data_IF_552501932779
#
_entry.id   IF_552501932779
#
_cell.length_a   1.000
_cell.length_b   1.000
_cell.length_c   1.000
_cell.angle_alpha   90.00
_cell.angle_beta   90.00
_cell.angle_gamma   90.00
#
_symmetry.space_group_name_H-M   'P 1'
#
loop_
_entity.id
_entity.type
_entity.pdbx_description
1 polymer ?
#
# COMPACT_ATOMS: atom_id res chain seq x y z
N UNK A 1 31.56 53.26 30.00
CA UNK A 1 30.53 54.03 29.13
C UNK A 1 30.05 52.48 29.06
N UNK A 2 29.46 52.42 29.41
CA UNK A 2 28.44 50.81 28.93
C UNK A 2 27.76 50.98 27.55
N UNK A 3 27.74 50.79 26.54
CA UNK A 3 27.05 51.55 25.52
C UNK A 3 25.70 50.95 25.14
N UNK A 4 24.39 51.91 25.58
CA UNK A 4 23.11 51.47 25.46
C UNK A 4 22.81 49.91 24.59
N UNK A 5 23.30 50.13 23.32
CA UNK A 5 23.32 49.21 22.28
C UNK A 5 23.96 48.15 22.43
N UNK A 6 24.60 47.58 23.49
CA UNK A 6 25.12 45.81 23.08
C UNK A 6 24.33 45.64 24.10
N UNK A 7 23.70 45.93 25.03
CA UNK A 7 22.47 45.19 26.13
C UNK A 7 20.94 45.05 25.42
N UNK A 8 21.18 45.71 24.62
CA UNK A 8 19.57 45.79 23.84
C UNK A 8 19.56 44.88 22.23
N UNK A 9 21.06 44.44 21.93
CA UNK A 9 21.44 43.28 20.86
C UNK A 9 21.22 41.66 21.62
N UNK A 10 21.96 41.85 23.33
CA UNK A 10 22.08 40.95 23.68
C UNK A 10 20.54 40.17 24.22
N UNK A 11 19.19 41.00 24.50
CA UNK A 11 18.46 40.71 25.14
C UNK A 11 17.70 40.02 23.73
N UNK A 12 17.63 41.01 22.66
CA UNK A 12 17.24 40.38 21.52
C UNK A 12 17.56 39.19 20.81
N UNK A 13 18.93 38.89 21.12
CA UNK A 13 19.65 37.27 20.76
C UNK A 13 19.55 36.30 21.51
N UNK A 14 18.95 36.46 22.85
CA UNK A 14 18.41 35.80 24.39
C UNK A 14 16.71 35.86 23.46
N UNK A 15 16.42 36.31 23.62
CA UNK A 15 14.89 36.21 22.77
C UNK A 15 14.80 35.45 21.48
N UNK A 16 15.44 35.39 20.54
CA UNK A 16 15.64 34.76 19.26
C UNK A 16 16.32 32.99 19.69
N UNK A 17 16.85 33.27 20.38
CA UNK A 17 17.06 32.03 21.06
C UNK A 17 16.26 30.93 21.46
N UNK A 18 15.22 31.66 22.79
CA UNK A 18 14.43 31.13 23.19
C UNK A 18 13.13 30.70 21.87
N UNK A 19 12.90 31.55 21.40
CA UNK A 19 11.96 31.16 20.00
C UNK A 19 12.15 30.08 19.01
N UNK A 20 13.51 29.71 19.08
CA UNK A 20 14.12 28.93 18.23
C UNK A 20 14.26 27.95 19.04
N UNK A 21 14.08 27.56 19.99
CA UNK A 21 14.44 26.80 20.80
C UNK A 21 12.93 26.10 20.57
N UNK A 22 11.52 27.21 20.90
CA UNK A 22 10.31 26.56 20.73
C UNK A 22 9.83 25.86 19.99
N UNK A 23 10.69 26.62 18.42
CA UNK A 23 10.31 26.24 17.53
C UNK A 23 10.68 24.76 17.14
N UNK A 24 12.21 24.58 17.61
CA UNK A 24 12.64 23.61 17.79
C UNK A 24 11.55 21.78 18.30
N UNK A 25 11.14 22.69 19.53
CA UNK A 25 10.26 21.98 20.07
C UNK A 25 8.91 21.16 19.70
N UNK A 26 8.48 22.44 19.20
CA UNK A 26 6.89 21.63 18.07
C UNK A 26 7.40 21.23 16.72
N UNK A 27 8.03 21.32 16.41
CA UNK A 27 8.54 20.77 15.03
C UNK A 27 8.87 19.18 15.20
N UNK A 28 10.09 19.00 16.43
CA UNK A 28 9.57 17.54 17.52
C UNK A 28 8.55 16.80 17.53
N UNK A 29 7.62 17.89 18.01
CA UNK A 29 6.25 17.20 18.26
C UNK A 29 5.54 16.79 16.83
N UNK A 30 5.36 17.59 16.20
CA UNK A 30 4.95 17.28 14.62
C UNK A 30 5.52 15.62 13.88
N UNK A 31 6.88 15.76 14.42
CA UNK A 31 7.77 14.78 13.52
C UNK A 31 7.28 13.56 14.48
N UNK A 32 7.04 13.29 15.56
CA UNK A 32 6.45 12.15 16.70
C UNK A 32 5.24 11.89 15.84
N UNK A 33 4.00 12.98 15.71
CA UNK A 33 2.95 12.31 15.61
C UNK A 33 2.87 12.20 14.07
N UNK A 34 3.85 12.80 13.06
CA UNK A 34 4.10 12.17 12.02
C UNK A 34 4.14 10.38 12.08
N UNK A 35 5.25 10.29 12.59
CA UNK A 35 5.93 8.76 13.01
C UNK A 35 4.93 8.06 13.40
N UNK A 36 3.78 8.10 14.33
CA UNK A 36 3.06 7.88 14.77
C UNK A 36 1.52 7.30 13.77
N UNK A 37 0.84 8.79 12.73
CA UNK A 37 0.79 8.14 11.43
C UNK A 37 0.97 7.13 10.47
N UNK A 38 2.44 7.39 10.20
CA UNK A 38 3.15 6.61 9.26
C UNK A 38 2.97 5.01 9.35
N UNK A 39 3.40 4.69 11.22
CA UNK A 39 2.56 3.74 11.51
C UNK A 39 1.67 2.71 11.68
N UNK A 40 0.42 3.70 11.46
CA UNK A 40 -1.10 3.60 10.99
C UNK A 40 -1.14 3.17 9.59
N UNK A 41 -0.27 4.11 8.73
CA UNK A 41 -0.05 3.43 7.25
C UNK A 41 -0.09 2.61 6.98
N UNK A 42 1.66 2.12 7.61
CA UNK A 42 1.72 0.35 7.45
C UNK A 42 1.12 -0.28 7.89
N UNK A 43 0.71 0.04 9.07
CA UNK A 43 -0.08 -1.22 9.37
C UNK A 43 -1.62 -1.62 8.36
N UNK A 44 -2.13 -0.22 8.14
CA UNK A 44 -3.34 -0.81 6.81
C UNK A 44 -2.75 -1.31 5.66
N UNK A 45 -1.50 -0.95 5.15
CA UNK A 45 -0.86 -1.56 4.06
C UNK A 45 -0.33 -3.21 4.39
N UNK A 46 -0.27 -3.79 5.76
CA UNK A 46 0.32 -4.95 5.93
C UNK A 46 -1.35 -6.08 5.52
N UNK A 47 -2.55 -5.05 5.84
CA UNK A 47 -3.79 -5.78 5.86
C UNK A 47 -4.10 -5.79 4.33
N UNK A 48 -3.75 -4.42 3.67
CA UNK A 48 -3.92 -5.08 1.96
C UNK A 48 -3.18 -5.75 1.68
N UNK A 49 -1.98 -6.49 1.95
CA UNK A 49 -1.33 -7.59 1.58
C UNK A 49 -2.21 -9.06 1.80
N UNK A 50 -2.59 -8.70 3.18
CA UNK A 50 -3.51 -10.02 3.65
C UNK A 50 -4.69 -10.29 3.11
N UNK A 51 -5.08 -9.14 2.81
CA UNK A 51 -6.69 -9.02 1.67
C UNK A 51 -6.28 -9.38 0.42
N UNK A 52 -5.08 -8.91 -0.32
CA UNK A 52 -4.93 -9.59 -1.89
C UNK A 52 -4.34 -10.35 -1.66
N UNK A 53 -3.89 -11.49 -1.31
CA UNK A 53 -3.40 -12.77 -0.85
C UNK A 53 -4.91 -13.73 -1.02
N UNK A 54 -5.48 -13.26 -0.32
CA UNK A 54 -7.00 -13.68 0.13
C UNK A 54 -7.61 -13.81 -1.00
N UNK A 55 -7.78 -12.87 -1.62
CA UNK A 55 -8.30 -12.60 -3.04
C UNK A 55 -7.26 -13.92 -4.15
N UNK A 56 -5.78 -13.73 -4.16
CA UNK A 56 -5.67 -14.49 -4.91
C UNK A 56 -5.62 -16.14 -4.50
N UNK A 57 -5.98 -16.81 -3.57
CA UNK A 57 -6.10 -17.93 -3.06
C UNK A 57 -7.68 -18.25 -4.00
N UNK A 58 -8.90 -16.93 -3.42
CA UNK A 58 -10.39 -17.33 -4.27
C UNK A 58 -9.57 -17.51 -5.54
N UNK A 59 -9.06 -16.58 -6.54
CA UNK A 59 -8.88 -16.28 -7.93
C UNK A 59 -8.21 -17.79 -8.23
N UNK A 60 -7.33 -18.88 -7.65
CA UNK A 60 -7.05 -19.71 -7.83
C UNK A 60 -7.94 -20.68 -7.92
N UNK A 61 -8.64 -20.55 -6.84
CA UNK A 61 -10.05 -21.79 -6.54
C UNK A 61 -10.93 -21.86 -7.84
N UNK A 62 -11.08 -20.51 -8.58
CA UNK A 62 -11.81 -19.66 -9.72
C UNK A 62 -10.92 -20.63 -10.85
N UNK A 63 -9.96 -20.48 -11.12
CA UNK A 63 -9.49 -21.18 -12.12
C UNK A 63 -9.46 -22.56 -12.31
N UNK A 64 -9.24 -23.48 -11.33
CA UNK A 64 -9.23 -24.48 -11.00
C UNK A 64 -11.28 -25.24 -11.25
N UNK A 65 -11.89 -24.56 -10.79
CA UNK A 65 -13.59 -24.87 -10.66
C UNK A 65 -13.67 -24.81 -12.53
N UNK A 66 -13.08 -23.65 -13.03
CA UNK A 66 -13.68 -23.35 -13.88
C UNK A 66 -12.87 -24.22 -15.43
N UNK A 67 -11.29 -24.76 -15.05
CA UNK A 67 -11.03 -26.00 -15.44
C UNK A 67 -11.79 -26.98 -15.38
N UNK A 68 -12.55 -27.58 -14.31
CA UNK A 68 -12.91 -28.80 -13.88
C UNK A 68 -14.17 -28.35 -14.50
N UNK A 69 -15.17 -27.07 -15.03
CA UNK A 69 -16.28 -27.17 -15.95
C UNK A 69 -16.03 -27.35 -17.34
N UNK A 70 -14.67 -26.90 -17.80
CA UNK A 70 -13.84 -27.45 -19.20
C UNK A 70 -13.84 -28.45 -19.12
N UNK A 71 -13.35 -29.70 -18.89
CA UNK A 71 -13.81 -30.71 -19.24
C UNK A 71 -14.34 -31.49 -18.91
N UNK A 72 -15.35 -30.93 -18.26
CA UNK A 72 -17.05 -31.22 -18.04
C UNK A 72 -17.87 -31.41 -19.33
N UNK A 73 -17.43 -29.99 -19.56
CA UNK A 73 -18.12 -29.84 -21.21
C UNK A 73 -17.96 -30.36 -22.75
N UNK A 74 -16.17 -30.96 -22.11
CA UNK A 74 -15.31 -31.55 -23.39
C UNK A 74 -16.13 -32.73 -23.37
N UNK A 75 -16.35 -33.44 -22.09
CA UNK A 75 -17.13 -35.13 -21.88
C UNK A 75 -18.55 -34.88 -22.44
N UNK A 76 -19.33 -34.08 -22.17
CA UNK A 76 -20.89 -33.97 -22.43
C UNK A 76 -20.56 -33.43 -24.41
N UNK A 77 -20.01 -33.09 -24.67
CA UNK A 77 -19.23 -32.55 -26.36
C UNK A 77 -19.50 -34.37 -26.77
N UNK A 78 -18.40 -34.63 -25.98
CA UNK A 78 -18.17 -36.31 -26.91
C UNK A 78 -19.25 -37.14 -27.04
N UNK A 79 -20.09 -37.44 -25.42
CA UNK A 79 -21.21 -38.37 -25.42
C UNK A 79 -22.66 -37.67 -26.18
N UNK A 80 -22.37 -36.03 -26.41
CA UNK A 80 -23.43 -35.95 -27.56
C UNK A 80 -23.28 -36.47 -28.87
N UNK A 81 -21.81 -36.40 -28.83
CA UNK A 81 -21.28 -36.26 -30.69
C UNK A 81 -21.53 -37.74 -30.57
N UNK A 82 -21.59 -39.12 -29.63
CA UNK A 82 -21.23 -40.62 -29.85
C UNK A 82 -23.36 -40.87 -29.92
N UNK A 83 -23.94 -39.75 -29.02
CA UNK A 83 -25.69 -39.94 -29.22
C UNK A 83 -26.00 -39.77 -30.99
N UNK A 84 -25.53 -38.93 -31.31
CA UNK A 84 -25.49 -38.96 -32.90
C UNK A 84 -26.70 -37.21 -33.05
N UNK A 85 -27.92 -38.19 -33.45
CA UNK A 85 -28.83 -37.17 -33.32
C UNK A 85 -30.04 -37.00 -31.97
N UNK A 86 -29.65 -37.89 -31.18
CA UNK A 86 -30.15 -37.60 -29.98
C UNK A 86 -29.61 -36.81 -29.06
N UNK A 87 -28.54 -36.54 -29.72
CA UNK A 87 -27.29 -36.00 -28.61
C UNK A 87 -27.04 -34.04 -29.09
N UNK A 88 -27.88 -33.65 -30.24
CA UNK A 88 -27.76 -32.44 -30.96
C UNK A 88 -28.27 -31.12 -29.84
N UNK A 89 -28.75 -31.41 -28.54
CA UNK A 89 -29.38 -30.19 -28.00
C UNK A 89 -28.00 -31.02 -26.95
N UNK A 90 -27.64 -31.90 -26.33
CA UNK A 90 -26.48 -32.18 -25.20
C UNK A 90 -25.52 -31.13 -25.86
N UNK A 91 -24.97 -30.93 -27.43
CA UNK A 91 -24.07 -30.76 -28.42
C UNK A 91 -23.91 -29.01 -28.08
N UNK A 92 -25.40 -28.24 -28.43
CA UNK A 92 -25.32 -27.17 -27.81
C UNK A 92 -25.18 -26.35 -26.62
N UNK A 93 -25.76 -27.27 -25.46
CA UNK A 93 -24.98 -27.14 -23.86
C UNK A 93 -24.10 -27.13 -23.48
N UNK A 94 -22.86 -27.95 -24.06
CA UNK A 94 -21.55 -28.36 -24.49
C UNK A 94 -20.48 -27.53 -24.75
N UNK A 95 -21.16 -26.66 -26.45
CA UNK A 95 -20.28 -25.90 -26.88
C UNK A 95 -20.64 -24.32 -25.89
N UNK A 96 -21.93 -24.17 -24.87
CA UNK A 96 -21.85 -22.55 -24.64
C UNK A 96 -21.41 -22.66 -22.92
N UNK A 97 -21.38 -24.12 -22.56
CA UNK A 97 -20.76 -24.25 -21.40
C UNK A 97 -19.45 -23.88 -21.19
N UNK A 98 -18.82 -24.67 -22.37
CA UNK A 98 -16.93 -24.13 -22.94
C UNK A 98 -16.84 -22.63 -23.18
N UNK A 99 -17.56 -21.57 -23.85
CA UNK A 99 -17.83 -20.52 -23.74
C UNK A 99 -17.96 -20.06 -22.56
N UNK A 100 -18.73 -20.45 -21.47
CA UNK A 100 -18.46 -19.53 -20.23
C UNK A 100 -17.09 -19.78 -19.75
N UNK A 101 -16.77 -21.00 -19.32
CA UNK A 101 -15.80 -21.26 -18.55
C UNK A 101 -14.41 -20.98 -19.61
N UNK A 102 -14.02 -20.55 -20.86
CA UNK A 102 -13.38 -19.76 -21.77
C UNK A 102 -12.86 -17.89 -20.97
N UNK A 103 -14.27 -17.67 -21.09
CA UNK A 103 -14.85 -15.90 -20.64
C UNK A 103 -14.29 -16.03 -19.35
N UNK A 104 -15.34 -17.12 -18.31
CA UNK A 104 -14.30 -17.21 -16.50
C UNK A 104 -12.83 -16.71 -16.60
N UNK A 105 -12.33 -17.84 -17.50
CA UNK A 105 -10.18 -18.17 -17.33
C UNK A 105 -9.46 -16.73 -17.89
N UNK A 106 -10.41 -16.06 -19.08
CA UNK A 106 -10.06 -14.65 -19.28
C UNK A 106 -10.57 -13.39 -17.93
N UNK A 107 -11.42 -13.77 -17.67
CA UNK A 107 -11.33 -12.67 -16.84
C UNK A 107 -9.97 -12.87 -15.48
N UNK A 108 -10.54 -14.16 -15.12
CA UNK A 108 -9.21 -14.80 -13.57
C UNK A 108 -7.94 -14.30 -14.37
N UNK A 109 -7.52 -14.20 -15.53
CA UNK A 109 -6.02 -14.08 -15.57
C UNK A 109 -5.98 -11.90 -15.18
N UNK A 110 -6.73 -11.53 -16.15
CA UNK A 110 -6.93 -10.04 -16.17
C UNK A 110 -7.53 -9.90 -14.66
N UNK A 111 -7.61 -10.50 -13.57
CA UNK A 111 -8.12 -10.13 -12.46
C UNK A 111 -6.67 -10.40 -11.66
N UNK A 112 -5.97 -11.30 -11.99
CA UNK A 112 -4.56 -11.75 -11.28
C UNK A 112 -3.58 -10.46 -11.62
N UNK A 113 -3.95 -9.89 -13.35
CA UNK A 113 -2.75 -9.29 -13.37
C UNK A 113 -3.34 -7.76 -12.84
N UNK A 114 -4.86 -7.64 -12.41
CA UNK A 114 -4.44 -6.50 -11.50
C UNK A 114 -3.91 -6.20 -9.76
N UNK A 115 -4.26 -7.95 -9.75
CA UNK A 115 -3.73 -7.89 -7.74
C UNK A 115 -2.67 -7.78 -8.28
N UNK A 116 -1.68 -8.44 -8.81
CA UNK A 116 -0.16 -8.04 -9.06
C UNK A 116 0.28 -6.77 -8.89
N UNK A 117 -0.33 -5.62 -9.90
CA UNK A 117 -0.17 -4.33 -10.04
C UNK A 117 -0.93 -3.62 -8.66
N UNK A 118 -1.41 -3.99 -7.94
CA UNK A 118 -2.09 -3.69 -6.66
C UNK A 118 -0.91 -3.86 -5.72
N UNK A 119 -0.28 -5.44 -5.76
CA UNK A 119 0.89 -5.78 -4.79
C UNK A 119 1.89 -4.93 -5.14
N UNK A 120 2.29 -4.68 -6.56
CA UNK A 120 3.55 -3.68 -6.57
C UNK A 120 3.25 -2.31 -6.43
N UNK A 121 2.07 -1.62 -6.16
CA UNK A 121 1.89 -0.25 -5.89
C UNK A 121 1.88 -0.32 -3.99
N UNK A 122 1.07 -1.23 -3.84
CA UNK A 122 2.05 -1.54 -2.31
C UNK A 122 2.87 -1.49 -1.33
N UNK A 123 3.72 -2.30 -2.08
CA UNK A 123 5.38 -2.07 -2.31
C UNK A 123 5.89 -0.60 -2.41
N UNK A 124 5.61 0.02 -3.39
CA UNK A 124 5.86 1.34 -3.07
C UNK A 124 5.34 2.20 -2.24
N UNK A 125 4.10 1.77 -1.52
CA UNK A 125 3.68 2.48 -0.43
C UNK A 125 4.71 2.66 0.64
N UNK A 126 4.81 1.21 1.00
CA UNK A 126 5.44 0.30 1.97
C UNK A 126 7.08 1.49 2.35
N UNK A 127 8.13 1.26 1.20
CA UNK A 127 9.34 1.83 1.04
C UNK A 127 9.37 3.43 1.22
N UNK A 128 8.06 4.51 0.41
CA UNK A 128 7.91 5.59 1.08
C UNK A 128 7.49 6.00 2.24
N UNK A 129 6.78 4.83 2.83
CA UNK A 129 6.42 5.02 4.25
C UNK A 129 7.83 5.16 4.99
N UNK A 130 8.42 3.96 5.13
CA UNK A 130 10.06 3.85 5.83
C UNK A 130 10.80 5.19 5.13
N UNK A 131 10.65 5.86 4.34
CA UNK A 131 11.91 6.87 3.64
C UNK A 131 11.42 8.01 4.38
N UNK A 132 10.02 7.74 4.33
CA UNK A 132 9.51 9.57 5.28
C UNK A 132 9.40 9.12 6.71
N UNK A 133 9.69 8.50 7.10
CA UNK A 133 9.81 7.84 8.46
C UNK A 133 11.48 7.93 9.50
N UNK A 134 12.37 7.73 7.93
CA UNK A 134 13.76 8.15 8.36
C UNK A 134 14.35 9.84 8.18
N UNK A 135 13.41 10.46 7.03
CA UNK A 135 13.38 11.75 6.93
C UNK A 135 12.68 12.49 8.84
N UNK A 136 11.89 12.17 8.88
CA UNK A 136 11.58 12.52 10.31
C UNK A 136 12.40 12.68 11.61
N UNK A 137 12.71 11.05 11.49
CA UNK A 137 14.16 11.01 12.80
C UNK A 137 15.17 12.12 12.28
N UNK A 138 15.46 12.69 11.27
CA UNK A 138 16.32 13.21 10.52
C UNK A 138 16.06 14.41 11.64
N UNK A 139 14.79 14.91 11.15
CA UNK A 139 14.08 16.07 11.61
C UNK A 139 14.51 16.34 13.10
N UNK A 140 14.13 15.12 13.73
CA UNK A 140 13.94 15.05 14.98
C UNK A 140 15.89 14.95 15.70
N UNK A 141 16.79 14.62 15.04
CA UNK A 141 17.97 14.94 15.32
C UNK A 141 18.55 16.23 15.25
N UNK A 142 18.15 16.94 14.49
CA UNK A 142 18.65 18.12 13.27
C UNK A 142 17.29 19.15 14.63
N UNK A 143 16.60 18.78 15.37
CA UNK A 143 16.08 19.60 16.50
C UNK A 143 16.32 19.70 17.44
N UNK A 144 16.99 18.39 18.09
CA UNK A 144 17.91 18.36 19.31
C UNK A 144 19.04 19.30 18.80
N UNK A 145 20.01 19.31 18.01
CA UNK A 145 21.22 20.18 17.89
C UNK A 145 20.71 21.50 17.77
N UNK A 146 19.87 21.85 17.20
CA UNK A 146 19.07 23.51 17.40
C UNK A 146 18.50 23.37 18.67
N UNK A 147 18.00 22.69 19.58
CA UNK A 147 18.02 23.18 20.93
C UNK A 147 19.06 23.19 22.09
N UNK A 148 20.18 22.41 21.53
CA UNK A 148 21.53 22.31 22.12
C UNK A 148 21.90 23.56 22.36
N UNK A 149 22.03 23.95 20.96
CA UNK A 149 23.12 25.50 20.19
C UNK A 149 22.12 26.55 21.04
N UNK A 150 21.35 26.81 21.21
CA UNK A 150 20.32 27.95 21.45
C UNK A 150 20.46 27.89 22.66
N UNK A 151 20.40 26.77 23.64
CA UNK A 151 19.88 26.64 25.10
C UNK A 151 21.37 27.18 25.91
N UNK A 152 22.89 26.83 24.68
CA UNK A 152 24.00 27.51 25.21
C UNK A 152 24.12 29.03 25.43
N UNK A 153 23.13 29.70 24.42
CA UNK A 153 23.10 30.92 24.23
C UNK A 153 22.34 31.85 25.61
N UNK A 154 21.42 30.75 26.08
CA UNK A 154 20.17 31.58 26.80
C UNK A 154 20.87 31.39 28.38
#
# INVERSE_FOLDING_TARGET
>A
MNNPIDSVDIEAIRADARRATELAEQSRDTANESITSLEDVVAQVTRLETVSSRINECIEQIAHLTFQTHILSLNAAIEAAQAGELGKGFAIVATEMRQIADTIKQTTQEVNANLDSSNEQIGKVTEAAKHTAELLRSIEDSTLEVASLTGRLV
#
